data_IF_029598171477
#
_entry.id   IF_029598171477
#
_cell.length_a   1.000
_cell.length_b   1.000
_cell.length_c   1.000
_cell.angle_alpha   90.00
_cell.angle_beta   90.00
_cell.angle_gamma   90.00
#
_symmetry.space_group_name_H-M   'P 1'
#
loop_
_entity.id
_entity.type
_entity.pdbx_description
1 polymer ?
#
# COMPACT_ATOMS: atom_id res chain seq x y z
N UNK A 1 32.73 8.56 17.47
CA UNK A 1 32.31 9.61 16.47
C UNK A 1 31.77 9.45 15.29
N UNK A 2 30.93 10.30 14.89
CA UNK A 2 30.31 9.88 13.92
C UNK A 2 31.18 10.43 13.03
N UNK A 3 31.66 9.59 11.71
CA UNK A 3 33.05 9.50 10.89
C UNK A 3 31.79 9.91 9.59
N UNK A 4 32.90 10.78 8.38
CA UNK A 4 32.13 11.06 7.16
C UNK A 4 31.91 9.51 6.46
N UNK A 5 32.48 8.71 6.60
CA UNK A 5 32.96 7.26 6.09
C UNK A 5 32.12 6.66 6.41
N UNK A 6 31.21 7.28 8.03
CA UNK A 6 29.92 6.06 8.76
C UNK A 6 28.55 6.55 7.95
N UNK A 7 28.91 8.38 7.74
CA UNK A 7 27.48 9.04 7.46
C UNK A 7 27.21 8.67 5.75
N UNK A 8 28.60 7.99 5.04
CA UNK A 8 28.42 7.57 3.42
C UNK A 8 27.82 6.42 3.41
N UNK A 9 28.02 5.55 4.29
CA UNK A 9 27.40 4.36 4.24
C UNK A 9 26.11 4.20 4.79
N UNK A 10 25.73 4.64 5.85
CA UNK A 10 24.39 4.62 5.99
C UNK A 10 23.63 5.73 4.75
N UNK A 11 23.86 6.48 3.88
CA UNK A 11 23.85 6.85 3.02
C UNK A 11 23.33 5.58 1.56
N UNK A 12 24.42 4.82 1.72
CA UNK A 12 24.27 4.18 0.65
C UNK A 12 23.22 2.78 1.47
N UNK A 13 23.43 2.22 2.61
CA UNK A 13 22.09 1.44 3.23
C UNK A 13 21.12 1.90 2.63
N UNK A 14 20.54 3.35 2.69
CA UNK A 14 19.49 3.59 3.08
C UNK A 14 18.96 4.04 1.45
N UNK A 15 19.71 3.74 0.50
CA UNK A 15 19.40 4.00 -1.11
C UNK A 15 19.67 2.42 -1.45
N UNK A 16 20.09 1.45 -1.02
CA UNK A 16 19.97 0.25 -1.06
C UNK A 16 18.25 -0.67 -0.93
N UNK A 17 17.75 -0.14 0.58
CA UNK A 17 16.48 -0.03 1.03
C UNK A 17 15.41 0.95 0.41
N UNK A 18 15.95 1.60 -0.41
CA UNK A 18 14.63 2.56 -1.24
C UNK A 18 14.37 1.73 -2.32
N UNK A 19 15.28 1.30 -2.97
CA UNK A 19 15.20 0.74 -4.40
C UNK A 19 14.31 -0.85 -3.79
N UNK A 20 14.55 -1.79 -2.98
CA UNK A 20 14.22 -2.73 -2.85
C UNK A 20 12.68 -2.40 -2.23
N UNK A 21 12.54 -1.32 -1.71
CA UNK A 21 10.92 -0.49 -0.93
C UNK A 21 10.00 -0.23 -2.36
N UNK A 22 10.80 0.48 -3.25
CA UNK A 22 10.28 0.61 -4.69
C UNK A 22 9.60 -0.55 -5.42
N UNK A 23 10.40 -1.32 -5.63
CA UNK A 23 10.10 -2.86 -6.09
C UNK A 23 8.80 -3.20 -5.71
N UNK A 24 8.85 -3.39 -4.14
CA UNK A 24 7.50 -4.06 -3.84
C UNK A 24 6.63 -3.12 -3.36
N UNK A 25 6.94 -1.90 -3.68
CA UNK A 25 5.47 -1.18 -3.37
C UNK A 25 4.77 -1.13 -4.71
N UNK A 26 5.69 -1.28 -5.97
CA UNK A 26 4.59 -1.76 -7.01
C UNK A 26 3.98 -3.28 -7.17
N UNK A 27 4.61 -4.11 -6.94
CA UNK A 27 3.65 -5.33 -6.52
C UNK A 27 3.02 -5.32 -5.75
N UNK A 28 2.91 -4.44 -4.48
CA UNK A 28 1.54 -3.91 -3.84
C UNK A 28 0.34 -3.34 -4.67
N UNK A 29 0.97 -2.13 -5.17
CA UNK A 29 0.06 -1.47 -5.68
C UNK A 29 -0.67 -2.22 -7.04
N UNK A 30 -0.06 -3.32 -7.85
CA UNK A 30 -0.53 -4.54 -8.94
C UNK A 30 -1.67 -5.49 -7.72
N UNK A 31 -1.70 -5.59 -6.83
CA UNK A 31 -2.30 -6.71 -6.56
C UNK A 31 -3.44 -6.00 -4.92
N UNK A 32 -3.38 -4.72 -4.73
CA UNK A 32 -4.31 -3.73 -4.80
C UNK A 32 -5.32 -3.78 -5.42
N UNK A 33 -5.01 -3.17 -6.94
CA UNK A 33 -5.67 -2.83 -7.82
C UNK A 33 -6.46 -4.35 -8.20
N UNK A 34 -5.53 -5.08 -8.49
CA UNK A 34 -6.31 -6.57 -8.81
C UNK A 34 -7.66 -7.06 -7.69
N UNK A 35 -7.19 -6.88 -6.66
CA UNK A 35 -7.95 -7.39 -5.33
C UNK A 35 -9.32 -6.32 -5.24
N UNK A 36 -9.19 -5.00 -5.73
CA UNK A 36 -10.32 -4.06 -5.96
C UNK A 36 -10.99 -4.22 -7.16
N UNK A 37 -10.73 -4.93 -8.07
CA UNK A 37 -11.24 -4.93 -9.69
C UNK A 37 -11.97 -5.98 -9.12
N UNK A 38 -11.64 -7.07 -8.64
CA UNK A 38 -12.31 -8.44 -8.71
C UNK A 38 -13.47 -8.27 -7.27
N UNK A 39 -12.74 -7.45 -6.36
CA UNK A 39 -13.91 -7.36 -4.99
C UNK A 39 -15.48 -6.63 -5.94
N UNK A 40 -14.76 -5.61 -7.16
CA UNK A 40 -15.97 -5.05 -7.62
C UNK A 40 -17.28 -5.69 -8.36
N UNK A 41 -16.40 -6.56 -9.46
CA UNK A 41 -16.75 -7.36 -10.22
C UNK A 41 -17.90 -8.23 -9.84
N UNK A 42 -17.78 -9.06 -8.34
CA UNK A 42 -18.16 -9.96 -8.07
C UNK A 42 -19.13 -9.31 -7.41
N UNK A 43 -18.78 -8.35 -6.71
CA UNK A 43 -20.19 -7.54 -5.72
C UNK A 43 -21.42 -6.94 -7.01
N UNK A 44 -20.52 -6.12 -8.48
CA UNK A 44 -21.69 -6.04 -9.44
C UNK A 44 -22.39 -7.34 -9.59
N UNK A 45 -21.57 -8.39 -10.02
CA UNK A 45 -22.33 -9.86 -10.32
C UNK A 45 -23.77 -10.48 -9.50
N UNK A 46 -23.07 -10.00 -8.33
CA UNK A 46 -24.09 -10.90 -7.21
C UNK A 46 -25.13 -9.75 -6.90
N UNK A 47 -24.89 -8.59 -7.18
CA UNK A 47 -25.82 -7.87 -6.74
C UNK A 47 -27.02 -7.95 -8.06
N UNK A 48 -26.83 -7.50 -9.24
CA UNK A 48 -27.19 -7.95 -10.56
C UNK A 48 -28.45 -9.07 -9.94
N UNK A 49 -27.25 -10.25 -10.29
CA UNK A 49 -28.32 -11.78 -9.44
C UNK A 49 -29.54 -11.24 -8.68
N UNK A 50 -29.00 -10.85 -7.87
CA UNK A 50 -30.56 -10.32 -6.88
C UNK A 50 -31.15 -9.98 -7.27
N UNK A 51 -31.30 -8.92 -8.78
CA UNK A 51 -32.06 -8.08 -9.32
C UNK A 51 -32.99 -8.85 -10.19
N UNK A 52 -32.50 -9.87 -10.50
CA UNK A 52 -33.18 -10.78 -11.81
C UNK A 52 -33.83 -11.80 -11.37
N UNK A 53 -33.16 -12.13 -10.48
CA UNK A 53 -34.05 -13.37 -9.58
C UNK A 53 -35.15 -12.82 -8.65
N UNK A 54 -36.37 -13.18 -8.90
CA UNK A 54 -37.88 -12.38 -8.48
C UNK A 54 -37.89 -12.20 -6.99
N UNK A 55 -36.36 -12.64 -6.08
CA UNK A 55 -36.64 -12.65 -4.73
C UNK A 55 -37.15 -11.35 -4.24
N UNK A 56 -38.46 -10.73 -4.06
CA UNK A 56 -38.88 -9.54 -3.24
C UNK A 56 -38.07 -9.61 -1.99
N UNK A 57 -37.24 -8.49 -2.10
CA UNK A 57 -36.76 -7.74 -1.14
C UNK A 57 -36.25 -6.49 -1.01
N UNK A 58 -36.57 -5.86 0.01
CA UNK A 58 -36.15 -4.56 0.11
C UNK A 58 -34.69 -4.23 -0.79
N UNK A 59 -34.36 -2.81 -1.00
CA UNK A 59 -32.94 -2.41 -1.37
C UNK A 59 -31.74 -2.94 -0.39
N UNK A 60 -32.55 -2.74 0.80
CA UNK A 60 -31.10 -3.17 2.14
C UNK A 60 -30.97 -4.89 2.30
N UNK A 61 -31.97 -5.02 2.52
CA UNK A 61 -31.51 -6.64 2.15
C UNK A 61 -31.02 -7.25 0.91
N UNK A 62 -31.15 -6.59 -0.27
CA UNK A 62 -30.45 -7.11 -1.20
C UNK A 62 -28.67 -6.47 -1.17
N UNK A 63 -28.68 -5.53 -0.69
CA UNK A 63 -26.75 -5.28 -0.31
C UNK A 63 -26.24 -5.70 0.68
N UNK A 64 -27.40 -6.00 2.21
CA UNK A 64 -26.82 -7.21 3.13
C UNK A 64 -26.30 -8.37 2.93
N UNK A 65 -27.38 -8.87 1.73
CA UNK A 65 -27.15 -10.09 1.24
C UNK A 65 -25.77 -10.31 0.11
N UNK A 66 -25.63 -9.12 -0.14
CA UNK A 66 -24.45 -8.75 -1.59
C UNK A 66 -22.65 -8.51 -0.72
N UNK A 67 -22.94 -7.85 0.31
CA UNK A 67 -22.05 -7.67 1.23
C UNK A 67 -21.91 -8.88 1.84
N UNK A 68 -22.33 -9.49 2.24
CA UNK A 68 -22.13 -10.89 3.02
C UNK A 68 -21.70 -11.84 1.84
N UNK A 69 -21.86 -11.93 0.46
CA UNK A 69 -21.28 -13.05 -0.39
C UNK A 69 -19.96 -12.55 -0.55
N UNK A 70 -19.52 -11.15 -0.70
CA UNK A 70 -18.35 -10.63 -0.89
C UNK A 70 -17.49 -10.26 0.26
N UNK A 71 -17.67 -10.73 1.34
CA UNK A 71 -16.96 -9.95 2.72
C UNK A 71 -15.84 -9.94 2.41
N UNK A 72 -15.43 -11.70 1.99
CA UNK A 72 -13.73 -12.11 2.02
C UNK A 72 -12.95 -11.32 0.87
N UNK A 73 -13.80 -11.19 -0.70
CA UNK A 73 -13.17 -10.23 -1.18
C UNK A 73 -12.57 -8.58 -0.64
N UNK A 74 -13.61 -8.33 -0.19
CA UNK A 74 -13.86 -7.17 0.46
C UNK A 74 -12.51 -6.98 1.30
N UNK A 75 -12.71 -8.06 2.48
CA UNK A 75 -11.44 -7.72 3.37
C UNK A 75 -10.27 -8.11 2.43
N UNK A 76 -9.98 -8.72 1.79
CA UNK A 76 -9.09 -9.27 0.97
C UNK A 76 -8.33 -7.82 0.38
N UNK A 77 -8.98 -7.23 -0.44
CA UNK A 77 -8.88 -5.20 -0.88
C UNK A 77 -8.39 -4.51 0.06
N UNK A 78 -9.22 -4.96 1.55
CA UNK A 78 -8.77 -3.48 2.40
C UNK A 78 -7.05 -4.08 3.25
N UNK A 79 -6.63 -5.37 3.08
CA UNK A 79 -5.77 -5.86 3.66
C UNK A 79 -4.54 -5.09 2.71
N UNK A 80 -5.32 -5.90 1.11
CA UNK A 80 -4.07 -4.88 0.40
C UNK A 80 -3.52 -3.59 -0.15
N UNK A 81 -4.80 -3.06 0.36
CA UNK A 81 -5.05 -1.63 0.16
C UNK A 81 -3.98 -0.87 1.77
N UNK A 82 -4.42 -1.43 2.44
CA UNK A 82 -3.13 -1.16 3.63
C UNK A 82 -1.74 -1.60 3.60
N UNK A 83 -1.62 -2.81 3.00
CA UNK A 83 -0.21 -2.98 3.16
C UNK A 83 0.45 -1.88 1.61
N UNK A 84 -0.19 -1.91 1.40
CA UNK A 84 0.59 -0.89 0.00
C UNK A 84 0.43 0.44 0.66
N UNK A 85 -0.24 1.01 1.75
CA UNK A 85 -0.63 2.35 1.66
C UNK A 85 0.69 2.58 2.71
N UNK A 86 0.86 0.64 4.11
CA UNK A 86 2.36 1.10 4.61
C UNK A 86 3.56 1.16 4.08
N UNK A 87 3.32 0.35 3.24
CA UNK A 87 4.48 0.56 2.36
C UNK A 87 4.78 2.00 1.37
N UNK A 88 4.22 2.85 1.21
CA UNK A 88 4.14 3.97 0.41
C UNK A 88 4.75 5.09 1.88
N UNK A 89 3.60 4.70 3.52
CA UNK A 89 4.82 5.79 4.28
C UNK A 89 6.28 5.10 4.23
N UNK A 90 6.96 3.74 4.54
CA UNK A 90 7.90 3.58 4.49
C UNK A 90 8.78 4.14 3.96
N UNK A 91 8.16 4.39 2.47
CA UNK A 91 9.06 5.01 1.62
C UNK A 91 9.34 6.21 1.68
N UNK A 92 8.34 7.08 2.28
CA UNK A 92 8.42 8.43 2.56
C UNK A 92 9.80 8.70 3.52
N UNK A 93 9.52 7.62 4.77
CA UNK A 93 10.16 7.72 5.86
C UNK A 93 11.80 7.64 5.72
N UNK A 94 11.90 6.78 4.48
CA UNK A 94 13.06 6.24 3.91
C UNK A 94 13.78 6.98 2.96
N UNK A 95 13.01 8.55 2.55
CA UNK A 95 13.20 9.70 1.98
C UNK A 95 13.70 10.97 2.74
N UNK A 96 12.98 11.22 3.41
CA UNK A 96 13.32 11.89 4.90
C UNK A 96 14.81 11.71 5.48
N UNK A 97 14.63 10.30 5.72
CA UNK A 97 16.26 9.57 6.61
C UNK A 97 17.43 10.21 5.40
N UNK A 98 16.77 9.81 4.32
CA UNK A 98 18.22 9.87 3.43
C UNK A 98 18.42 11.60 3.42
N UNK A 99 17.62 12.66 3.17
CA UNK A 99 17.59 14.24 3.17
C UNK A 99 18.20 14.28 4.75
N UNK A 100 18.00 13.52 6.05
CA UNK A 100 18.75 14.01 6.96
C UNK A 100 20.04 13.71 6.63
N UNK A 101 20.53 12.55 6.32
CA UNK A 101 22.25 12.27 6.33
C UNK A 101 22.26 12.96 5.32
N UNK A 102 21.83 13.22 4.13
CA UNK A 102 22.77 14.21 3.27
C UNK A 102 23.16 16.11 3.83
N UNK A 103 21.95 16.56 4.97
CA UNK A 103 22.32 17.36 5.56
C UNK A 103 23.63 16.96 6.69
N UNK A 104 23.42 16.12 7.61
CA UNK A 104 24.78 16.22 8.58
C UNK A 104 25.90 15.73 7.42
N UNK A 105 25.70 15.07 6.26
CA UNK A 105 27.00 15.07 5.84
C UNK A 105 27.57 16.20 5.55
N UNK A 106 27.08 17.25 4.83
CA UNK A 106 26.85 18.48 4.76
C UNK A 106 27.62 19.45 5.54
N UNK A 107 26.74 19.32 7.20
CA UNK A 107 27.65 19.91 8.11
C UNK A 107 29.04 19.37 8.63
N UNK A 108 29.16 18.34 8.49
CA UNK A 108 30.82 17.42 8.64
C UNK A 108 31.24 17.85 7.70
N UNK A 109 31.55 18.13 6.47
CA UNK A 109 32.44 18.60 5.54
C UNK A 109 32.19 20.39 5.67
N UNK A 110 31.58 21.33 6.81
CA UNK A 110 32.02 21.98 7.04
C UNK A 110 32.94 22.51 8.37
N UNK A 111 33.08 21.02 8.91
CA UNK A 111 33.56 21.13 10.31
C UNK A 111 35.34 20.61 10.40
N UNK A 112 35.27 19.65 8.46
CA UNK A 112 36.53 19.07 8.49
C UNK A 112 37.32 20.08 7.79
#
# INVERSE_FOLDING_TARGET
MLTQAGVEERISNVISALERRTDEYDKLCQQAAESEADYRKEYAQVMIGQLTLTERGTADLRKYRTDRATADLHRTMLLHAASRNSCRESLVSLREMLNALRTLAASLRQLT
#
